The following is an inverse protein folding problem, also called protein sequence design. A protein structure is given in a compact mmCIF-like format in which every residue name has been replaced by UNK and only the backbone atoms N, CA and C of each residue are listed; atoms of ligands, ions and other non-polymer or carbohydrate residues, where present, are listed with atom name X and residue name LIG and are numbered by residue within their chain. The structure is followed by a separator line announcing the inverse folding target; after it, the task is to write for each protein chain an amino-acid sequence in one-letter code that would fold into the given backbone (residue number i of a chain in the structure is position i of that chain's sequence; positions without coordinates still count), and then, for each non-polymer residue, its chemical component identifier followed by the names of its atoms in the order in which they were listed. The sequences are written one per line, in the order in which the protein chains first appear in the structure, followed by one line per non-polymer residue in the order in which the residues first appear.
data_IF_534665859945
#
_entry.id   IF_534665859945
#
_cell.length_a   1.000
_cell.length_b   1.000
_cell.length_c   1.000
_cell.angle_alpha   90.00
_cell.angle_beta   90.00
_cell.angle_gamma   90.00
#
_symmetry.space_group_name_H-M   'P 1'
#
loop_
_entity.id
_entity.type
_entity.pdbx_description
1 polymer ?
#
# COMPACT_ATOMS: atom_id res chain seq x y z
N UNK A 1 7.40 -15.33 -4.48
CA UNK A 1 6.77 -14.21 -4.51
C UNK A 1 6.99 -13.46 -3.52
N UNK A 2 7.16 -12.38 -3.53
CA UNK A 2 6.81 -11.37 -2.33
C UNK A 2 6.23 -10.18 -2.84
N UNK A 3 5.35 -9.52 -2.41
CA UNK A 3 4.80 -7.95 -2.18
C UNK A 3 4.96 -7.44 -1.48
N UNK A 4 5.11 -5.85 -1.37
CA UNK A 4 4.93 -5.48 -0.66
C UNK A 4 4.35 -3.80 -0.78
N UNK A 5 3.89 -3.02 -0.37
CA UNK A 5 3.92 -1.21 -0.87
C UNK A 5 4.42 -0.84 0.28
N UNK A 6 5.88 -0.71 0.97
CA UNK A 6 6.48 0.08 1.83
C UNK A 6 6.62 1.60 1.64
N UNK A 7 6.18 2.17 0.79
CA UNK A 7 6.22 3.42 0.30
C UNK A 7 6.34 4.59 1.93
N UNK A 8 5.43 4.31 2.26
CA UNK A 8 5.25 5.44 3.96
C UNK A 8 6.10 5.61 4.71
N UNK A 9 6.93 4.11 4.04
CA UNK A 9 8.75 4.06 5.37
C UNK A 9 9.98 4.86 4.55
N UNK A 10 9.43 5.48 3.49
CA UNK A 10 10.31 6.12 2.36
C UNK A 10 9.64 7.62 2.11
N UNK A 11 8.75 8.20 2.82
CA UNK A 11 8.31 9.30 3.15
C UNK A 11 7.27 9.56 1.36
N UNK A 12 6.91 8.28 0.65
CA UNK A 12 6.13 8.64 -0.49
C UNK A 12 4.59 7.95 0.31
N UNK A 13 4.30 7.64 -0.65
CA UNK A 13 2.77 6.87 -0.81
C UNK A 13 2.68 5.82 -1.86
N UNK A 14 1.50 4.60 -1.48
CA UNK A 14 1.64 3.36 -2.05
C UNK A 14 1.21 3.73 -3.52
N UNK A 15 1.83 3.80 -4.68
CA UNK A 15 1.76 4.58 -5.79
C UNK A 15 1.44 3.30 -6.87
N UNK A 16 2.07 3.54 -8.23
CA UNK A 16 1.72 2.84 -9.64
C UNK A 16 0.61 2.06 -9.48
N UNK A 17 -0.39 2.51 -9.08
CA UNK A 17 -1.92 1.85 -9.03
C UNK A 17 -2.42 1.39 -7.42
N UNK A 18 -1.09 1.60 -6.86
CA UNK A 18 -1.64 1.19 -5.23
C UNK A 18 -2.91 1.13 -4.73
N UNK A 19 -3.32 2.44 -4.82
CA UNK A 19 -4.40 3.26 -4.36
C UNK A 19 -5.29 2.45 -4.85
N UNK A 20 -5.68 1.88 -6.14
CA UNK A 20 -6.98 1.14 -6.96
C UNK A 20 -7.13 -0.69 -6.49
N UNK A 21 -5.71 -1.15 -6.20
CA UNK A 21 -5.89 -2.38 -5.80
C UNK A 21 -6.10 -2.78 -4.75
N UNK A 22 -5.61 -1.97 -3.70
CA UNK A 22 -4.92 -2.17 -1.64
C UNK A 22 -6.49 -1.39 -1.45
N UNK A 23 -7.27 -0.38 -2.17
CA UNK A 23 -8.24 0.52 -1.44
C UNK A 23 -9.13 -1.07 -1.69
N UNK A 24 -9.78 -1.69 -2.51
CA UNK A 24 -10.51 -3.21 -3.00
C UNK A 24 -10.37 -4.56 -2.53
N UNK A 25 -9.37 -4.00 -1.11
CA UNK A 25 -8.62 -5.60 -0.55
C UNK A 25 -9.49 -5.62 0.40
N UNK A 26 -10.23 -6.88 1.46
CA UNK A 26 -11.18 -7.24 2.12
C UNK A 26 -10.81 -6.73 3.71
N UNK A 27 -11.75 -6.38 4.20
CA UNK A 27 -11.38 -6.50 5.77
C UNK A 27 -9.68 -5.23 6.18
N UNK A 28 -10.03 -4.46 5.59
CA UNK A 28 -9.35 -3.17 5.45
C UNK A 28 -7.47 -3.57 5.72
N UNK A 29 -7.46 -4.86 4.55
CA UNK A 29 -6.19 -5.53 4.74
C UNK A 29 -5.23 -4.47 3.56
N UNK A 30 -6.05 -3.74 2.62
CA UNK A 30 -5.29 -2.28 1.62
C UNK A 30 -4.73 -1.48 3.09
N UNK A 31 -5.45 -0.88 3.74
CA UNK A 31 -4.81 0.14 4.77
C UNK A 31 -3.80 -0.47 5.82
N UNK A 32 -4.41 -1.91 6.60
CA UNK A 32 -2.82 -2.19 7.17
C UNK A 32 -1.76 -2.36 6.00
N UNK A 33 -1.74 -2.93 4.89
CA UNK A 33 -0.63 -2.89 3.92
C UNK A 33 -0.15 -1.72 3.59
N UNK A 34 -0.69 -0.80 3.44
CA UNK A 34 -0.35 0.21 2.62
C UNK A 34 0.49 1.05 4.01
N UNK A 35 -0.02 1.12 5.09
CA UNK A 35 0.49 2.05 6.59
C UNK A 35 2.01 1.34 6.87
N UNK A 36 1.48 0.07 7.19
CA UNK A 36 2.58 -0.85 7.48
C UNK A 36 3.79 -1.25 6.52
N UNK A 37 3.80 -1.13 5.42
CA UNK A 37 4.81 -1.92 4.36
C UNK A 37 4.66 -3.04 5.00
N UNK A 38 3.74 -4.39 5.09
CA UNK A 38 4.29 -5.58 5.54
C UNK A 38 4.07 -5.99 4.46
N UNK A 39 4.81 -7.26 4.33
CA UNK A 39 5.08 -8.11 3.08
C UNK A 39 4.59 -9.36 3.04
N UNK A 40 3.82 -9.31 2.02
CA UNK A 40 3.12 -10.75 2.05
C UNK A 40 4.16 -11.86 0.92
N UNK A 41 3.69 -12.96 1.14
CA UNK A 41 3.77 -14.13 0.28
C UNK A 41 2.60 -14.43 -1.08
N UNK A 42 2.62 -15.19 -1.69
CA UNK A 42 2.01 -15.99 -2.84
C UNK A 42 0.83 -16.34 -2.37
N UNK A 43 0.76 -17.22 -1.28
CA UNK A 43 -0.08 -17.46 -0.59
C UNK A 43 -1.48 -16.55 -0.08
N UNK A 44 -0.55 -15.68 0.62
CA UNK A 44 -1.07 -14.65 0.96
C UNK A 44 -1.72 -13.45 0.21
N UNK A 45 -1.07 -13.09 -1.08
CA UNK A 45 -1.56 -12.55 -2.26
C UNK A 45 -2.51 -13.07 -2.56
N UNK A 46 -2.92 -14.64 -2.72
CA UNK A 46 -3.73 -15.00 -3.27
C UNK A 46 -5.18 -14.96 -2.25
N UNK A 47 -4.86 -15.28 -1.15
CA UNK A 47 -5.95 -15.43 -0.01
C UNK A 47 -6.47 -13.70 0.28
N UNK A 48 -5.53 -12.43 -0.08
CA UNK A 48 -6.17 -10.92 -0.30
C UNK A 48 -6.74 -11.12 -1.56
N UNK A 49 -7.04 -11.74 -2.72
CA UNK A 49 -7.32 -10.94 -3.76
C UNK A 49 -6.57 -10.11 -4.83
N UNK A 50 -5.36 -10.28 -4.77
CA UNK A 50 -4.34 -9.58 -5.23
C UNK A 50 -3.55 -10.29 -6.22
N UNK A 51 -3.95 -11.69 -5.98
CA UNK A 51 -3.18 -12.74 -6.92
C UNK A 51 -4.28 -13.38 -7.54
N UNK A 52 -4.66 -14.04 -9.05
CA UNK A 52 -5.64 -15.13 -9.07
C UNK A 52 -5.02 -16.68 -8.91
N UNK A 53 -3.53 -16.41 -9.11
CA UNK A 53 -3.27 -18.53 -9.21
C UNK A 53 -1.77 -17.73 -8.14
N UNK A 54 -1.53 -19.28 -7.63
CA UNK A 54 -0.32 -19.81 -7.15
C UNK A 54 0.58 -20.07 -7.96
N UNK A 55 1.44 -20.57 -8.62
CA UNK A 55 2.20 -21.31 -9.51
C UNK A 55 3.48 -21.90 -8.62
N UNK A 56 4.05 -23.04 -8.64
CA UNK A 56 5.18 -23.22 -8.16
C UNK A 56 6.21 -22.53 -9.43
N UNK A 57 7.53 -22.02 -8.64
CA UNK A 57 8.51 -21.31 -8.88
C UNK A 57 8.88 -22.15 -10.54
N UNK A 58 9.03 -23.71 -10.29
CA UNK A 58 9.72 -24.31 -11.69
C UNK A 58 8.02 -24.44 -12.48
N UNK A 59 7.44 -24.39 -12.17
CA UNK A 59 5.87 -23.71 -13.43
C UNK A 59 5.96 -22.56 -13.99
N UNK A 60 7.16 -21.87 -13.41
CA UNK A 60 6.98 -20.05 -14.05
C UNK A 60 7.48 -20.11 -15.76
N UNK A 61 8.41 -20.92 -15.99
CA UNK A 61 9.08 -21.27 -17.43
C UNK A 61 8.18 -21.43 -18.12
N UNK A 62 7.55 -22.45 -17.86
CA UNK A 62 6.30 -23.59 -18.98
C UNK A 62 5.08 -22.54 -18.64
N UNK A 63 4.70 -21.74 -17.93
CA UNK A 63 3.21 -20.65 -17.92
C UNK A 63 3.73 -19.80 -18.94
N UNK A 64 5.24 -19.16 -18.78
CA UNK A 64 5.59 -18.15 -20.20
C UNK A 64 5.55 -18.62 -21.30
N UNK A 65 6.45 -19.97 -21.64
CA UNK A 65 6.30 -20.42 -22.54
C UNK A 65 4.85 -20.79 -23.64
N UNK A 66 4.02 -21.37 -22.48
CA UNK A 66 2.50 -21.37 -23.53
C UNK A 66 2.23 -19.81 -23.77
N UNK A 67 1.84 -18.77 -22.69
CA UNK A 67 1.50 -17.96 -23.15
C UNK A 67 2.31 -17.32 -24.21
N UNK A 68 3.50 -17.16 -24.73
CA UNK A 68 4.06 -16.53 -25.77
C UNK A 68 3.54 -17.59 -26.87
N UNK A 69 3.13 -18.94 -27.00
CA UNK A 69 3.27 -19.93 -27.91
C UNK A 69 1.70 -19.29 -28.52
N UNK A 70 0.65 -18.29 -27.54
CA UNK A 70 -0.29 -18.07 -27.75
C UNK A 70 -1.70 -18.66 -27.24
N UNK A 71 -1.17 -19.51 -26.31
CA UNK A 71 -2.68 -20.03 -25.74
C UNK A 71 -2.93 -19.21 -24.47
N UNK A 72 -4.37 -19.30 -24.56
CA UNK A 72 -5.22 -18.77 -23.71
C UNK A 72 -4.05 -18.22 -22.47
N UNK A 73 -4.32 -17.11 -21.72
CA UNK A 73 -3.83 -17.04 -20.06
C UNK A 73 -4.33 -17.19 -19.10
N UNK A 74 -5.56 -17.60 -19.12
CA UNK A 74 -6.25 -17.85 -17.77
C UNK A 74 -6.10 -19.28 -17.86
N UNK A 75 -6.56 -19.69 -19.18
CA UNK A 75 -6.43 -21.70 -19.03
C UNK A 75 -4.81 -22.13 -18.72
N UNK A 76 -3.80 -21.54 -19.41
CA UNK A 76 -2.31 -21.57 -18.97
C UNK A 76 -2.14 -21.33 -17.46
N UNK A 77 -2.40 -20.73 -16.96
CA UNK A 77 -2.24 -20.09 -15.51
C UNK A 77 -3.18 -21.55 -14.80
N UNK A 78 -4.44 -21.44 -15.07
CA UNK A 78 -5.16 -22.81 -14.23
C UNK A 78 -4.37 -23.89 -14.18
N UNK A 79 -3.66 -24.75 -15.67
CA UNK A 79 -3.42 -25.52 -15.80
C UNK A 79 -1.98 -26.03 -15.31
N UNK A 80 -1.60 -25.19 -14.48
CA UNK A 80 0.05 -24.87 -14.03
C UNK A 80 -0.45 -24.54 -12.38
N UNK A 81 -1.62 -24.21 -12.16
CA UNK A 81 -1.85 -23.64 -10.54
C UNK A 81 -1.94 -24.89 -9.87
N UNK A 82 -1.05 -24.73 -8.03
CA UNK A 82 -1.72 -25.62 -7.64
C UNK A 82 -2.22 -24.78 -6.10
N UNK A 83 -3.09 -25.32 -5.41
CA UNK A 83 -3.74 -25.13 -4.33
C UNK A 83 -2.16 -24.46 -3.04
N UNK A 84 -2.66 -23.29 -2.98
CA UNK A 84 -1.68 -22.20 -1.86
C UNK A 84 -1.06 -22.57 -0.21
N UNK A 85 -0.30 -23.05 0.39
CA UNK A 85 0.12 -23.06 1.70
C UNK A 85 -1.08 -22.25 2.13
N UNK A 86 -1.68 -22.32 3.63
CA UNK A 86 -2.46 -21.56 4.42
C UNK A 86 -1.91 -20.20 4.49
N UNK A 87 -2.23 -18.84 4.13
CA UNK A 87 -2.18 -17.80 4.80
C UNK A 87 -1.67 -17.31 5.80
N UNK A 88 -0.46 -17.26 6.01
CA UNK A 88 -0.22 -16.51 7.92
C UNK A 88 -0.87 -15.33 7.97
N UNK A 89 -1.13 -14.24 7.15
CA UNK A 89 -1.87 -13.23 7.44
C UNK A 89 -3.37 -13.42 7.89
N UNK A 90 -4.33 -14.00 7.60
CA UNK A 90 -5.51 -14.73 8.15
C UNK A 90 -5.51 -15.14 9.46
N UNK A 91 -4.56 -15.52 10.07
CA UNK A 91 -4.58 -15.64 11.30
C UNK A 91 -5.20 -14.19 12.01
N UNK A 92 -4.31 -12.88 11.69
CA UNK A 92 -4.68 -11.88 12.14
C UNK A 92 -6.02 -10.98 11.37
N UNK A 93 -6.60 -11.61 10.37
CA UNK A 93 -7.44 -10.73 9.53
C UNK A 93 -8.46 -10.01 10.43
N UNK A 94 -8.92 -10.73 11.73
CA UNK A 94 -9.94 -9.59 12.40
C UNK A 94 -9.32 -8.77 13.05
N UNK A 95 -7.80 -8.90 13.83
CA UNK A 95 -6.89 -7.80 14.32
C UNK A 95 -7.02 -6.92 13.34
N UNK A 96 -6.93 -6.78 12.11
CA UNK A 96 -6.33 -5.94 11.06
C UNK A 96 -7.78 -5.20 11.14
N UNK A 97 -8.93 -6.00 10.33
CA UNK A 97 -10.01 -4.95 10.12
C UNK A 97 -10.71 -4.50 11.48
N UNK A 98 -10.00 -4.96 12.82
CA UNK A 98 -10.44 -4.37 14.16
C UNK A 98 -9.57 -2.47 14.24
N UNK A 99 -8.45 -2.88 13.84
CA UNK A 99 -7.55 -1.97 14.46
C UNK A 99 -7.48 -0.75 13.50
N UNK A 100 -7.52 -1.16 11.87
CA UNK A 100 -7.26 -0.17 10.85
C UNK A 100 -8.77 -0.02 10.23
N UNK A 101 -9.84 -0.39 11.08
CA UNK A 101 -11.35 0.13 10.36
C UNK A 101 -11.50 2.06 10.40
N UNK A 102 -10.68 2.91 10.82
CA UNK A 102 -10.55 4.10 10.65
C UNK A 102 -9.76 4.43 9.32
N UNK A 103 -10.21 5.76 9.03
CA UNK A 103 -9.74 6.35 7.95
C UNK A 103 -8.58 7.71 8.41
N UNK A 104 -8.74 7.68 9.88
CA UNK A 104 -7.86 8.70 10.56
C UNK A 104 -6.55 7.54 10.98
N UNK A 105 -5.33 7.98 10.99
CA UNK A 105 -4.09 8.08 11.66
C UNK A 105 -3.76 7.92 13.22
N UNK A 106 -4.44 8.71 13.25
CA UNK A 106 -4.75 9.06 15.22
C UNK A 106 -5.24 7.62 15.92
N UNK A 107 -6.71 7.55 15.38
CA UNK A 107 -7.45 6.49 15.88
C UNK A 107 -7.12 4.67 15.49
N UNK A 108 -6.09 4.95 14.20
CA UNK A 108 -5.36 3.96 14.34
C UNK A 108 -4.76 3.45 15.31
N UNK A 109 -3.46 4.88 15.71
CA UNK A 109 -2.50 4.67 16.75
C UNK A 109 -3.47 3.80 18.40
N UNK A 110 -4.20 5.08 18.14
CA UNK A 110 -5.06 5.10 19.55
C UNK A 110 -5.73 3.10 19.57
N UNK A 111 -5.98 3.04 18.22
CA UNK A 111 -6.81 1.57 18.73
C UNK A 111 -5.47 0.44 19.36
N UNK A 112 -4.74 0.52 18.29
CA UNK A 112 -3.27 -0.44 18.61
C UNK A 112 -2.66 -0.03 19.78
N UNK A 113 -2.51 1.55 20.40
CA UNK A 113 -2.28 1.74 21.80
C UNK A 113 -3.02 0.78 22.59
N UNK A 114 -4.16 0.73 22.95
CA UNK A 114 -5.50 -0.11 23.63
C UNK A 114 -5.82 -1.66 23.99
N UNK A 115 -4.83 -2.11 22.74
CA UNK A 115 -5.05 -3.59 22.93
C UNK A 115 -3.59 -3.87 23.23
N UNK A 116 -3.84 -5.16 24.05
CA UNK A 116 -2.34 -5.40 25.23
C UNK A 116 -1.45 -6.72 24.54
N UNK A 117 -2.15 -6.43 23.20
CA UNK A 117 -1.31 -8.07 22.49
C UNK A 117 0.01 -7.50 22.17
N UNK A 118 1.19 -8.67 21.68
CA UNK A 118 2.49 -8.67 21.27
C UNK A 118 1.86 -7.86 19.55
N UNK A 119 0.85 -9.06 19.16
CA UNK A 119 0.73 -8.42 17.78
C UNK A 119 0.53 -6.52 18.01
N UNK A 120 -0.44 -6.27 18.40
CA UNK A 120 -0.56 -4.83 18.17
C UNK A 120 0.20 -4.16 18.52
N UNK A 121 1.01 -4.42 19.45
CA UNK A 121 2.35 -3.90 19.86
C UNK A 121 3.75 -3.30 18.98
N UNK A 122 3.62 -4.48 18.42
CA UNK A 122 4.61 -4.84 16.93
C UNK A 122 3.75 -3.56 15.84
N UNK A 123 2.67 -3.85 15.82
CA UNK A 123 2.36 -3.37 14.32
C UNK A 123 2.49 -1.43 14.61
N UNK A 124 2.05 -1.28 16.09
CA UNK A 124 1.99 0.38 16.39
C UNK A 124 3.41 0.69 16.20
N UNK A 125 4.81 0.11 16.61
CA UNK A 125 5.99 0.17 16.62
C UNK A 125 6.41 0.23 15.41
N UNK A 126 5.67 -0.61 14.19
CA UNK A 126 6.06 -0.21 13.19
C UNK A 126 5.43 0.77 12.13
N UNK A 127 4.51 1.38 12.10
CA UNK A 127 3.38 1.76 12.08
C UNK A 127 4.36 4.02 12.58
N UNK A 128 4.55 3.86 13.69
CA UNK A 128 5.67 4.71 14.37
C UNK A 128 6.75 5.15 13.45
N UNK A 129 7.39 4.14 12.65
CA UNK A 129 8.56 4.74 11.79
C UNK A 129 8.40 5.09 10.78
N UNK A 130 6.86 5.26 10.27
CA UNK A 130 6.45 5.61 8.86
C UNK A 130 6.16 7.16 9.44
N UNK A 131 6.56 7.78 7.89
CA UNK A 131 6.06 9.21 7.82
C UNK A 131 4.48 9.29 8.22
N UNK A 132 4.48 10.18 9.34
CA UNK A 132 2.89 10.90 9.43
C UNK A 132 2.14 11.36 8.40
N UNK A 133 3.04 11.82 7.70
CA UNK A 133 2.08 12.81 6.22
C UNK A 133 1.70 11.49 5.39
N UNK A 134 3.14 10.69 4.66
CA UNK A 134 2.17 10.18 4.22
C UNK A 134 1.63 8.52 4.11
N UNK A 135 1.17 8.22 5.38
CA UNK A 135 0.17 7.35 5.97
C UNK A 135 -1.28 8.23 5.94
N UNK A 136 -1.81 9.12 6.37
CA UNK A 136 -2.54 9.99 5.34
C UNK A 136 -3.03 10.42 4.50
N UNK A 137 -1.88 10.55 3.68
CA UNK A 137 -1.98 10.38 2.30
C UNK A 137 -2.32 9.15 1.67
N UNK A 138 -2.01 8.08 2.37
CA UNK A 138 -1.96 7.01 2.21
C UNK A 138 -3.56 6.55 2.22
N UNK A 139 -4.24 6.73 3.51
CA UNK A 139 -5.64 6.45 4.11
C UNK A 139 -6.51 7.14 2.93
N UNK A 140 -5.92 8.79 3.07
CA UNK A 140 -6.94 9.48 1.89
C UNK A 140 -6.85 8.98 0.49
N UNK A 141 -6.02 8.60 -0.27
CA UNK A 141 -5.64 8.24 -1.00
C UNK A 141 -6.73 6.36 -1.78
N UNK A 142 -6.51 5.66 -0.55
CA UNK A 142 -7.29 4.62 -0.50
C UNK A 142 -8.86 4.35 -0.19
N UNK A 143 -9.22 5.72 0.38
CA UNK A 143 -10.84 6.29 0.36
C UNK A 143 -11.51 6.96 -0.74
N UNK A 144 -10.33 7.59 -1.41
CA UNK A 144 -10.52 8.55 -2.52
C UNK A 144 -10.86 7.65 -4.11
N UNK A 145 -9.49 6.50 -3.97
CA UNK A 145 -9.54 5.34 -4.75
C UNK A 145 -10.93 4.56 -5.12
N UNK A 146 -11.44 4.19 -4.20
CA UNK A 146 -12.75 3.50 -3.99
C UNK A 146 -13.71 4.32 -4.74
N UNK A 147 -14.12 5.55 -5.17
CA UNK A 147 -14.71 6.76 -5.38
C UNK A 147 -14.24 6.90 -6.91
N UNK A 148 -12.99 5.98 -7.54
CA UNK A 148 -12.92 6.51 -8.65
C UNK A 148 -13.66 5.29 -10.05
N UNK A 149 -13.86 6.04 -10.95
CA UNK A 149 -14.89 5.35 -11.95
C UNK A 149 -14.45 4.55 -12.48
N UNK A 150 -12.32 4.87 -12.88
CA UNK A 150 -11.87 3.71 -13.50
C UNK A 150 -10.49 3.83 -12.66
N UNK A 151 -9.89 3.33 -13.86
CA UNK A 151 -7.69 3.11 -13.15
C UNK A 151 -7.12 4.40 -13.50
N UNK A 152 -7.92 4.45 -14.71
CA UNK A 152 -6.98 5.95 -15.33
C UNK A 152 -7.34 6.99 -14.45
N UNK A 153 -8.83 7.02 -13.91
CA UNK A 153 -9.20 8.27 -12.69
C UNK A 153 -7.92 8.28 -11.64
N UNK A 154 -7.58 6.92 -11.27
CA UNK A 154 -7.11 6.48 -10.54
C UNK A 154 -5.57 7.04 -10.28
N UNK A 155 -5.21 6.85 -11.46
CA UNK A 155 -3.74 7.55 -12.05
C UNK A 155 -3.48 8.53 -11.99
N UNK A 156 -4.58 9.98 -12.76
CA UNK A 156 -4.87 10.52 -12.76
C UNK A 156 -4.83 11.54 -11.17
N UNK A 157 -4.89 11.23 -10.17
CA UNK A 157 -5.19 11.00 -8.73
C UNK A 157 -3.60 10.72 -8.49
N UNK A 158 -3.00 9.68 -8.47
CA UNK A 158 -1.84 9.23 -8.09
C UNK A 158 -0.66 10.58 -8.41
N UNK A 159 -0.77 10.71 -10.11
CA UNK A 159 0.03 12.05 -9.83
C UNK A 159 -0.58 13.10 -9.62
N UNK A 160 -1.51 13.48 -9.26
CA UNK A 160 -1.48 15.09 -8.33
C UNK A 160 -0.50 14.95 -6.88
N UNK A 161 -1.12 13.68 -6.12
CA UNK A 161 -0.36 13.01 -4.88
C UNK A 161 1.21 12.77 -5.07
N UNK A 162 1.66 12.75 -6.23
CA UNK A 162 3.05 12.55 -6.68
C UNK A 162 3.77 13.55 -7.14
N UNK A 163 3.34 14.60 -7.90
CA UNK A 163 3.11 16.02 -8.07
C UNK A 163 3.55 16.90 -6.84
N UNK A 164 3.60 16.75 -5.49
CA UNK A 164 3.24 17.49 -4.46
C UNK A 164 4.32 16.43 -3.27
N UNK A 165 3.86 15.23 -3.23
CA UNK A 165 4.80 14.43 -2.61
C UNK A 165 6.21 14.53 -2.72
N UNK A 166 6.64 14.43 -3.58
CA UNK A 166 7.74 14.19 -4.02
C UNK A 166 8.46 15.62 -3.90
N UNK A 167 7.83 16.66 -4.14
CA UNK A 167 8.99 18.03 -3.50
C UNK A 167 8.59 18.42 -1.88
N UNK A 168 7.93 17.23 -1.32
CA UNK A 168 8.10 17.87 0.44
C UNK A 168 9.28 17.04 1.17
N UNK A 169 9.37 17.56 2.07
CA UNK A 169 10.72 17.13 3.09
C UNK A 169 11.09 16.02 3.34
N UNK A 170 10.00 14.93 3.97
CA UNK A 170 9.72 13.25 4.12
C UNK A 170 10.29 12.72 3.13
N UNK A 171 10.00 12.88 1.83
CA UNK A 171 10.48 11.83 0.53
C UNK A 171 12.19 12.16 0.58
N UNK A 172 12.63 13.15 0.90
CA UNK A 172 14.21 13.58 0.57
C UNK A 172 15.04 12.77 2.19
N UNK A 173 13.90 12.97 3.01
CA UNK A 173 14.67 12.46 4.04
C UNK A 173 14.56 11.09 4.63
N UNK A 174 13.39 10.39 3.75
CA UNK A 174 13.25 8.88 3.61
C UNK A 174 14.18 8.03 2.89
N UNK A 175 14.56 8.90 1.51
CA UNK A 175 15.18 8.40 0.63
C UNK A 175 16.69 8.53 1.58
N UNK A 176 17.18 9.48 1.97
CA UNK A 176 18.23 9.88 2.69
C UNK A 176 18.76 8.32 3.62
N UNK A 177 17.42 8.54 4.40
CA UNK A 177 17.70 7.66 6.38
C UNK A 177 17.73 5.82 5.54
N UNK A 178 16.63 5.41 4.41
CA UNK A 178 16.41 4.21 4.12
C UNK A 178 17.18 3.34 3.01
N UNK A 179 18.08 4.58 2.04
CA UNK A 179 18.41 3.93 0.60
C UNK A 179 19.90 4.54 0.25
N UNK A 180 19.99 5.75 1.01
CA UNK A 180 21.67 6.27 0.57
C UNK A 180 22.17 6.15 1.89
N UNK A 181 21.74 6.28 3.34
CA UNK A 181 22.65 6.19 4.27
C UNK A 181 22.25 5.13 4.73
N UNK A 182 21.16 4.32 4.93
CA UNK A 182 20.99 2.76 5.23
C UNK A 182 20.77 3.04 7.11
N UNK A 183 20.47 4.17 7.63
CA UNK A 183 20.58 3.85 9.18
C UNK A 183 19.33 4.14 9.44
N UNK A 184 18.28 4.10 8.66
CA UNK A 184 16.41 3.76 9.35
C UNK A 184 16.30 5.09 10.18
N UNK A 185 16.83 5.77 10.08
CA UNK A 185 16.55 6.77 11.59
C UNK A 185 15.41 8.64 11.08
N UNK A 186 14.64 7.86 10.09
CA UNK A 186 14.44 9.28 9.24
C UNK A 186 13.69 10.36 9.95
N UNK A 187 13.81 11.36 10.03
CA UNK A 187 13.36 12.62 10.85
C UNK A 187 12.36 13.52 10.15
N UNK A 188 10.61 12.79 10.32
CA UNK A 188 9.76 13.00 9.81
C UNK A 188 9.32 14.28 10.22
N UNK A 189 9.11 15.19 9.18
CA UNK A 189 8.40 16.74 9.21
C UNK A 189 7.10 16.55 8.57
N UNK A 190 5.43 16.95 9.67
CA UNK A 190 5.57 16.99 10.73
C UNK A 190 6.09 15.54 11.36
N UNK A 191 6.40 15.69 12.97
CA UNK A 191 6.67 13.92 13.47
C UNK A 191 5.85 13.20 13.93
N UNK A 192 4.77 14.11 13.72
CA UNK A 192 3.55 13.56 14.61
C UNK A 192 2.19 13.05 13.82
N UNK A 193 1.13 12.35 13.84
CA UNK A 193 -0.02 12.30 13.37
C UNK A 193 -0.56 13.98 13.47
N UNK A 194 -0.78 14.19 14.81
CA UNK A 194 -1.68 15.80 14.50
C UNK A 194 -0.76 16.70 14.29
N UNK A 195 0.38 16.78 14.07
CA UNK A 195 0.91 17.68 13.37
C UNK A 195 1.15 17.88 12.02
N UNK A 196 0.54 16.78 10.99
CA UNK A 196 -0.36 16.91 9.91
C UNK A 196 -1.97 17.38 9.48
N UNK A 197 -2.25 18.66 9.05
CA UNK A 197 -3.35 19.12 9.66
C UNK A 197 -3.84 18.44 8.25
N UNK A 198 -5.82 19.04 8.29
CA UNK A 198 -6.29 18.89 6.88
C UNK A 198 -6.18 18.92 5.88
N UNK A 199 -5.84 20.70 6.00
CA UNK A 199 -5.57 21.55 4.91
C UNK A 199 -3.79 21.34 4.22
N UNK A 200 -3.14 20.81 4.54
CA UNK A 200 -2.13 19.79 4.46
C UNK A 200 -2.16 19.07 3.12
N UNK A 201 -3.22 18.00 3.84
CA UNK A 201 -3.56 16.78 3.18
C UNK A 201 -4.54 17.55 2.11
N UNK A 202 -5.65 18.01 2.07
CA UNK A 202 -6.29 18.79 0.76
C UNK A 202 -5.30 19.50 -0.42
N UNK A 203 -4.02 19.81 0.32
CA UNK A 203 -3.71 20.78 -0.68
C UNK A 203 -2.23 19.92 -1.75
N UNK A 204 -2.30 18.27 -1.05
CA UNK A 204 -1.28 17.65 -1.76
C UNK A 204 -2.76 16.86 -2.82
N UNK A 205 -4.13 16.70 -2.10
CA UNK A 205 -5.01 16.31 -3.34
C UNK A 205 -5.47 17.50 -4.35
N UNK A 206 -5.46 18.22 -4.28
CA UNK A 206 -6.04 19.44 -5.07
C UNK A 206 -5.54 19.51 -6.80
N UNK A 207 -6.35 19.39 -7.36
CA UNK A 207 -6.32 20.23 -8.86
C UNK A 207 -5.23 20.56 -9.12
N UNK A 208 -4.26 20.17 -9.89
CA UNK A 208 -3.17 20.79 -10.95
C UNK A 208 -3.90 21.70 -11.60
N UNK A 209 -3.09 22.91 -12.44
CA UNK A 209 -3.30 23.30 -13.53
C UNK A 209 -4.05 22.46 -14.54
N UNK A 210 -4.58 23.12 -15.43
CA UNK A 210 -5.31 22.50 -16.35
C UNK A 210 -4.20 21.76 -17.92
N UNK A 211 -3.44 22.23 -17.56
CA UNK A 211 -1.81 22.10 -18.55
C UNK A 211 -1.04 21.13 -18.60
N UNK A 212 -1.26 20.80 -16.71
CA UNK A 212 -0.11 19.87 -15.94
C UNK A 212 -1.53 18.76 -15.48
N UNK A 213 -2.36 18.63 -15.46
CA UNK A 213 -3.46 17.29 -15.34
C UNK A 213 -2.50 16.16 -16.23
N UNK A 214 -2.31 15.04 -15.90
CA UNK A 214 -2.20 13.77 -16.41
C UNK A 214 -3.09 13.43 -16.89
N UNK A 215 -2.97 13.42 -18.31
CA UNK A 215 -4.28 12.37 -19.63
C UNK A 215 -3.51 11.58 -19.66
N UNK A 216 -4.22 10.19 -19.98
CA UNK A 216 -3.95 9.00 -20.66
C UNK A 216 -3.58 9.30 -21.71
N UNK A 217 -3.16 8.56 -22.55
CA UNK A 217 -2.71 8.30 -24.06
C UNK A 217 -3.96 7.96 -24.88
#
# INVERSE_FOLDING_TARGET
TRFAMPETGIGLFPDVGGGWFLSRLPGRLGQFLALTGTRIDGSEAVWAGLATHYLPADQQAEAKARIIAGHDIAGALTALAVTPPEPKIAAHAQQIARHFASDRLEDIIASLESDPTEWAAKELATLRTKSPQTCKVALRQLHDSLLCPDFAANMAMEYRIASRVLTRPDFAEGVRAVIVDKTNDAKWNPPTAEGVTDELIDSIFAPLPADEEWKPL
#
